data_IF_332045575463
#
_entry.id   IF_332045575463
#
_cell.length_a   1.000
_cell.length_b   1.000
_cell.length_c   1.000
_cell.angle_alpha   90.00
_cell.angle_beta   90.00
_cell.angle_gamma   90.00
#
_symmetry.space_group_name_H-M   'P 1'
#
loop_
_entity.id
_entity.type
_entity.pdbx_description
1 polymer ?
#
# COMPACT_ATOMS: atom_id res chain seq x y z
N UNK A 1 -6.66 -4.62 -32.83
CA UNK A 1 -7.85 -3.74 -32.06
C UNK A 1 -8.53 -4.81 -31.12
N UNK A 2 -8.19 -4.99 -29.97
CA UNK A 2 -8.69 -5.74 -28.93
C UNK A 2 -9.83 -5.49 -27.80
N UNK A 3 -11.01 -5.29 -28.54
CA UNK A 3 -12.21 -5.49 -27.39
C UNK A 3 -11.89 -5.62 -25.86
N UNK A 4 -11.84 -4.20 -24.94
CA UNK A 4 -11.95 -4.33 -23.60
C UNK A 4 -13.62 -4.56 -23.20
N UNK A 5 -13.68 -6.21 -23.09
CA UNK A 5 -15.04 -6.73 -22.90
C UNK A 5 -14.46 -6.64 -21.41
N UNK A 6 -15.55 -6.63 -21.03
CA UNK A 6 -15.86 -5.49 -19.46
C UNK A 6 -15.68 -7.27 -18.57
N UNK A 7 -14.85 -6.93 -17.94
CA UNK A 7 -15.02 -8.61 -16.34
C UNK A 7 -15.65 -7.73 -15.14
N UNK A 8 -16.97 -7.38 -15.69
CA UNK A 8 -18.09 -7.11 -14.16
C UNK A 8 -18.10 -8.22 -14.08
N UNK A 9 -17.49 -8.94 -12.88
CA UNK A 9 -17.62 -10.22 -12.20
C UNK A 9 -16.79 -10.84 -10.97
N UNK A 10 -17.65 -10.51 -9.77
CA UNK A 10 -17.92 -10.91 -8.19
C UNK A 10 -16.32 -11.81 -8.66
N UNK A 11 -15.91 -11.40 -7.84
CA UNK A 11 -15.07 -12.18 -6.81
C UNK A 11 -14.47 -11.91 -5.12
N UNK A 12 -15.76 -12.00 -4.61
CA UNK A 12 -15.52 -12.73 -3.28
C UNK A 12 -15.57 -14.11 -3.48
N UNK A 13 -14.80 -14.17 -2.32
CA UNK A 13 -14.08 -15.21 -1.46
C UNK A 13 -12.61 -16.13 -1.77
N UNK A 14 -11.71 -15.03 -2.24
CA UNK A 14 -10.03 -14.76 -1.34
C UNK A 14 -10.56 -14.16 0.04
N UNK A 15 -10.47 -15.29 1.67
CA UNK A 15 -10.15 -15.21 2.56
C UNK A 15 -9.58 -14.52 2.84
N UNK A 16 -9.24 -13.28 2.61
CA UNK A 16 -7.99 -12.05 2.89
C UNK A 16 -7.82 -12.33 4.73
N UNK A 17 -8.38 -12.77 5.09
CA UNK A 17 -8.49 -12.60 6.73
C UNK A 17 -7.58 -13.30 7.52
N UNK A 18 -6.92 -14.18 6.75
CA UNK A 18 -5.44 -15.19 7.81
C UNK A 18 -4.38 -14.65 7.00
N UNK A 19 -4.26 -14.15 5.78
CA UNK A 19 -2.81 -14.21 4.84
C UNK A 19 -2.03 -12.77 5.30
N UNK A 20 -2.61 -11.50 6.12
CA UNK A 20 -2.37 -10.52 6.18
C UNK A 20 -1.19 -10.15 7.30
N UNK A 21 -0.60 -10.82 7.87
CA UNK A 21 0.15 -11.13 8.65
C UNK A 21 1.81 -10.72 8.60
N UNK A 22 2.11 -10.40 7.91
CA UNK A 22 3.56 -10.02 7.82
C UNK A 22 3.73 -8.51 6.63
N UNK A 23 2.76 -8.43 5.43
CA UNK A 23 2.95 -7.63 4.25
C UNK A 23 2.66 -6.02 4.90
N UNK A 24 2.82 -4.99 4.47
CA UNK A 24 2.19 -3.90 4.44
C UNK A 24 0.76 -3.61 3.86
N UNK A 25 -0.38 -3.45 4.63
CA UNK A 25 -1.41 -3.29 3.16
C UNK A 25 -1.19 -2.22 2.29
N UNK A 26 -1.84 -2.50 0.86
CA UNK A 26 -1.56 -1.97 -0.43
C UNK A 26 -1.69 -0.51 -0.35
N UNK A 27 -2.96 -0.20 0.21
CA UNK A 27 -3.65 0.86 0.60
C UNK A 27 -2.77 1.46 1.43
N UNK A 28 -1.97 1.28 2.64
CA UNK A 28 -0.56 2.01 2.91
C UNK A 28 0.69 2.24 2.30
N UNK A 29 1.54 1.04 1.30
CA UNK A 29 2.20 1.61 0.83
C UNK A 29 1.61 2.39 -0.79
N UNK A 30 0.76 2.83 -0.85
CA UNK A 30 0.07 3.62 -2.16
C UNK A 30 0.60 5.14 -1.42
N UNK A 31 -0.23 5.33 -0.29
CA UNK A 31 -0.06 6.57 0.81
C UNK A 31 1.36 6.61 0.92
N UNK A 32 2.39 5.69 0.95
CA UNK A 32 3.93 5.86 1.02
C UNK A 32 4.25 6.65 -0.33
N UNK A 33 3.92 5.87 -1.50
CA UNK A 33 4.35 6.63 -2.62
C UNK A 33 3.71 7.79 -2.65
N UNK A 34 2.44 7.93 -2.28
CA UNK A 34 1.52 9.17 -3.05
C UNK A 34 2.96 10.78 -2.23
N UNK A 35 3.14 10.37 -0.53
CA UNK A 35 3.72 11.46 0.18
C UNK A 35 5.16 11.53 -0.87
N UNK A 36 6.14 10.59 -1.35
CA UNK A 36 7.32 10.76 -1.69
C UNK A 36 7.00 11.30 -3.28
N UNK A 37 6.15 11.34 -4.00
CA UNK A 37 5.88 12.09 -5.16
C UNK A 37 5.46 13.41 -4.69
N UNK A 38 4.40 14.22 -3.59
CA UNK A 38 4.37 15.26 -2.76
C UNK A 38 5.62 15.96 -2.50
N UNK A 39 6.90 14.93 -2.84
CA UNK A 39 8.03 15.55 -2.09
C UNK A 39 8.59 15.60 -0.88
N UNK A 40 7.82 14.61 -0.35
CA UNK A 40 8.55 14.03 1.13
C UNK A 40 9.60 13.38 1.39
N UNK A 41 10.30 13.83 2.31
CA UNK A 41 11.27 12.53 2.77
C UNK A 41 10.79 11.74 3.33
N UNK A 42 11.79 10.63 3.17
CA UNK A 42 11.81 9.04 3.55
C UNK A 42 11.07 9.52 5.33
N UNK A 43 11.90 10.00 5.91
CA UNK A 43 11.62 10.29 7.61
C UNK A 43 10.53 10.76 7.80
N UNK A 44 9.97 12.01 7.09
CA UNK A 44 8.45 12.21 6.78
C UNK A 44 7.21 11.45 6.79
N UNK A 45 7.80 10.50 5.59
CA UNK A 45 6.77 10.03 4.97
C UNK A 45 6.68 8.94 6.39
N UNK A 46 7.78 8.52 7.13
CA UNK A 46 8.11 7.53 8.22
C UNK A 46 7.62 7.70 9.25
N UNK A 47 7.31 9.15 9.68
CA UNK A 47 6.79 9.84 10.47
C UNK A 47 4.91 10.15 10.40
N UNK A 48 4.62 10.36 8.87
CA UNK A 48 3.06 9.95 8.72
C UNK A 48 2.53 8.60 8.52
N UNK A 49 3.34 8.10 8.87
CA UNK A 49 2.77 6.61 9.06
C UNK A 49 2.77 6.37 9.93
N UNK A 50 3.75 6.39 10.82
CA UNK A 50 3.73 6.23 12.82
C UNK A 50 2.79 6.99 12.93
N UNK A 51 1.73 8.16 12.59
CA UNK A 51 1.10 8.34 12.97
C UNK A 51 -0.68 7.69 12.65
N UNK A 52 -0.49 7.18 11.91
CA UNK A 52 -1.58 6.23 10.90
C UNK A 52 -1.51 5.21 11.55
N UNK A 53 -0.65 4.55 12.77
CA UNK A 53 -0.75 3.41 13.36
C UNK A 53 0.46 1.98 12.86
N UNK A 54 1.10 2.68 11.35
CA UNK A 54 1.75 1.91 10.69
C UNK A 54 3.32 2.32 11.22
N UNK A 55 4.15 1.17 11.45
CA UNK A 55 5.25 1.04 12.45
C UNK A 55 6.10 0.21 11.54
N UNK A 56 7.09 1.21 10.67
CA UNK A 56 7.87 0.36 9.49
C UNK A 56 9.44 0.88 9.61
N UNK A 57 10.33 0.00 9.04
CA UNK A 57 11.91 0.89 8.99
C UNK A 57 11.76 1.60 8.33
N UNK A 58 12.72 2.24 8.00
CA UNK A 58 13.04 3.79 7.16
C UNK A 58 13.24 2.87 5.29
N UNK A 59 14.16 1.67 5.69
CA UNK A 59 14.33 0.71 4.82
C UNK A 59 13.26 0.06 4.07
N UNK A 60 12.40 -0.11 4.80
CA UNK A 60 11.28 -0.72 4.38
C UNK A 60 10.62 0.08 3.61
N UNK A 61 10.09 1.46 4.60
CA UNK A 61 9.35 2.27 3.29
C UNK A 61 10.34 2.96 1.89
N UNK A 62 11.29 2.69 2.07
CA UNK A 62 12.49 3.10 0.83
C UNK A 62 12.17 1.70 -0.41
N UNK A 63 11.90 0.40 0.10
CA UNK A 63 11.53 -0.59 -0.79
C UNK A 63 10.39 -0.61 -1.35
N UNK A 64 9.17 0.42 -1.17
CA UNK A 64 7.82 0.43 -1.63
C UNK A 64 7.84 1.21 -2.96
#
# INVERSE_FOLDING_TARGET
MSEIDRLIGDSGWIDLEFVERERTPEQIVEVGIQLHLAGLSLSNTKQHLERLGVQRSRTAIHNW
#
